data_IF_439402696608
#
_entry.id   IF_439402696608
#
_cell.length_a   1.000
_cell.length_b   1.000
_cell.length_c   1.000
_cell.angle_alpha   90.00
_cell.angle_beta   90.00
_cell.angle_gamma   90.00
#
_symmetry.space_group_name_H-M   'P 1'
#
loop_
_entity.id
_entity.type
_entity.pdbx_description
1 polymer ?
#
# COMPACT_ATOMS: atom_id res chain seq x y z
N UNK A 1 21.90 6.48 -46.02
CA UNK A 1 20.52 6.76 -46.41
C UNK A 1 20.87 7.93 -47.14
N UNK A 2 20.04 7.66 -48.79
CA UNK A 2 19.89 8.05 -49.50
C UNK A 2 18.67 9.05 -49.52
N UNK A 3 19.55 10.43 -49.89
CA UNK A 3 18.85 11.84 -49.54
C UNK A 3 17.79 12.07 -50.70
N UNK A 4 16.54 12.21 -51.07
CA UNK A 4 15.81 12.12 -51.91
C UNK A 4 15.25 13.56 -52.31
N UNK A 5 15.97 14.29 -53.28
CA UNK A 5 15.46 15.67 -53.34
C UNK A 5 14.22 15.72 -54.14
N UNK A 6 13.18 16.19 -53.41
CA UNK A 6 11.92 16.40 -54.45
C UNK A 6 11.67 17.34 -55.51
N UNK A 7 12.72 18.08 -55.31
CA UNK A 7 12.66 19.44 -55.84
C UNK A 7 13.20 19.28 -57.43
N UNK A 8 14.05 18.07 -57.91
CA UNK A 8 14.10 18.27 -59.11
C UNK A 8 13.32 17.10 -59.73
N UNK A 9 11.79 16.51 -58.95
CA UNK A 9 10.70 15.86 -59.56
C UNK A 9 10.02 16.60 -60.51
N UNK A 10 9.19 15.65 -61.83
CA UNK A 10 7.92 16.70 -62.04
C UNK A 10 6.90 17.09 -61.56
N UNK A 11 6.35 18.19 -61.67
CA UNK A 11 5.16 18.03 -61.02
C UNK A 11 4.07 17.29 -60.58
N UNK A 12 4.08 15.74 -61.77
CA UNK A 12 3.67 14.97 -61.44
C UNK A 12 3.58 13.81 -60.67
N UNK A 13 5.10 13.75 -60.46
CA UNK A 13 5.50 12.53 -59.64
C UNK A 13 5.54 13.20 -58.95
N UNK A 14 5.20 14.80 -58.21
CA UNK A 14 5.10 15.25 -56.66
C UNK A 14 3.55 14.87 -56.31
N UNK A 15 2.81 15.07 -56.85
CA UNK A 15 1.61 14.57 -56.83
C UNK A 15 1.33 13.33 -56.38
N UNK A 16 1.97 11.93 -57.15
CA UNK A 16 1.66 10.76 -56.92
C UNK A 16 2.64 10.42 -55.61
N UNK A 17 3.68 11.08 -55.01
CA UNK A 17 4.46 10.90 -53.71
C UNK A 17 3.95 11.43 -52.82
N UNK A 18 2.96 12.32 -53.11
CA UNK A 18 2.20 13.25 -51.69
C UNK A 18 0.98 11.86 -51.41
N UNK A 19 0.23 11.72 -52.32
CA UNK A 19 -1.09 10.63 -52.97
C UNK A 19 -0.34 9.23 -51.79
N UNK A 20 0.56 8.80 -52.47
CA UNK A 20 0.92 7.94 -51.78
C UNK A 20 1.22 7.45 -50.07
N UNK A 21 1.59 9.04 -50.04
CA UNK A 21 2.54 9.14 -48.37
C UNK A 21 0.86 9.30 -47.43
N UNK A 22 0.16 9.99 -48.05
CA UNK A 22 -1.35 10.01 -47.43
C UNK A 22 -1.54 8.68 -47.73
N UNK A 23 -2.04 7.62 -48.14
CA UNK A 23 -2.38 6.57 -48.00
C UNK A 23 -1.45 5.81 -47.32
N UNK A 24 -0.35 5.66 -47.23
CA UNK A 24 0.29 5.06 -46.44
C UNK A 24 0.11 5.09 -44.73
N UNK A 25 -0.16 6.95 -44.37
CA UNK A 25 -0.38 7.40 -43.20
C UNK A 25 -1.68 6.50 -42.51
N UNK A 26 -2.73 6.36 -43.74
CA UNK A 26 -3.99 6.05 -43.81
C UNK A 26 -4.30 4.41 -43.36
N UNK A 27 -3.34 4.17 -44.28
CA UNK A 27 -2.86 2.62 -43.79
C UNK A 27 -2.60 2.47 -42.26
N UNK A 28 -1.10 3.37 -42.02
CA UNK A 28 -0.72 3.17 -40.55
C UNK A 28 -2.10 3.49 -39.39
N UNK A 29 -2.55 4.82 -40.09
CA UNK A 29 -3.99 4.26 -38.47
C UNK A 29 -4.76 3.83 -39.15
N UNK A 30 -5.21 3.16 -39.56
CA UNK A 30 -6.18 2.22 -39.46
C UNK A 30 -5.66 0.83 -38.87
N UNK A 31 -4.86 0.27 -39.22
CA UNK A 31 -3.72 -1.06 -38.78
C UNK A 31 -3.45 -0.36 -37.39
N UNK A 32 -3.08 0.99 -37.03
CA UNK A 32 -3.31 1.13 -35.21
C UNK A 32 -4.41 0.90 -34.77
N UNK A 33 -5.85 1.37 -34.92
CA UNK A 33 -6.82 1.38 -34.71
C UNK A 33 -6.98 0.10 -34.73
N UNK A 34 -6.98 -0.99 -35.72
CA UNK A 34 -7.35 -2.38 -36.15
C UNK A 34 -6.44 -2.98 -34.87
N UNK A 35 -5.26 -3.06 -34.28
CA UNK A 35 -4.31 -3.43 -33.72
C UNK A 35 -4.89 -3.07 -31.82
N UNK A 36 -4.96 -1.95 -31.73
CA UNK A 36 -5.64 -0.90 -30.30
C UNK A 36 -7.20 -2.16 -30.27
N UNK A 37 -8.37 -2.66 -31.38
CA UNK A 37 -9.25 -3.22 -31.03
C UNK A 37 -8.73 -4.64 -30.75
N UNK A 38 -8.12 -5.09 -31.37
CA UNK A 38 -7.41 -6.61 -31.23
C UNK A 38 -7.04 -6.70 -29.84
N UNK A 39 -6.67 -5.86 -29.30
CA UNK A 39 -5.79 -5.83 -27.84
C UNK A 39 -7.24 -5.70 -26.93
N UNK A 40 -7.98 -4.69 -27.20
CA UNK A 40 -9.19 -4.55 -26.39
C UNK A 40 -10.33 -6.24 -26.26
N UNK A 41 -10.15 -6.72 -27.54
CA UNK A 41 -10.98 -8.28 -27.67
C UNK A 41 -10.17 -9.37 -27.01
N UNK A 42 -9.14 -9.40 -27.44
CA UNK A 42 -8.11 -10.32 -25.99
C UNK A 42 -8.15 -10.02 -24.93
N UNK A 43 -8.13 -8.75 -24.42
CA UNK A 43 -8.30 -8.50 -22.93
C UNK A 43 -9.49 -9.05 -22.30
N UNK A 44 -10.68 -8.40 -23.20
CA UNK A 44 -12.12 -9.14 -22.93
C UNK A 44 -12.15 -10.98 -23.31
N UNK A 45 -11.70 -11.45 -23.80
CA UNK A 45 -12.03 -12.56 -23.72
C UNK A 45 -11.32 -13.26 -22.31
N UNK A 46 -9.53 -12.72 -22.63
CA UNK A 46 -8.79 -13.38 -21.19
C UNK A 46 -8.93 -12.70 -19.54
N UNK A 47 -9.49 -11.53 -19.43
CA UNK A 47 -10.11 -10.97 -18.39
C UNK A 47 -10.71 -12.00 -16.91
N UNK A 48 -11.94 -12.64 -17.97
CA UNK A 48 -13.06 -12.90 -17.03
C UNK A 48 -12.37 -14.25 -16.84
N UNK A 49 -11.99 -15.19 -17.23
CA UNK A 49 -11.41 -16.78 -16.66
C UNK A 49 -9.95 -16.08 -15.86
N UNK A 50 -9.42 -15.08 -16.05
CA UNK A 50 -8.16 -14.78 -15.16
C UNK A 50 -8.74 -14.27 -13.59
N UNK A 51 -10.21 -13.87 -13.89
CA UNK A 51 -10.74 -12.77 -12.57
C UNK A 51 -11.42 -13.88 -11.82
N UNK A 52 -11.94 -15.05 -12.48
CA UNK A 52 -12.59 -16.27 -11.66
C UNK A 52 -11.44 -17.03 -10.93
N UNK A 53 -10.23 -17.63 -11.80
CA UNK A 53 -9.43 -18.06 -11.07
C UNK A 53 -8.63 -17.50 -9.45
N UNK A 54 -8.84 -15.94 -9.70
CA UNK A 54 -8.00 -15.43 -8.65
C UNK A 54 -9.82 -14.90 -7.67
N UNK A 55 -10.64 -15.05 -8.00
CA UNK A 55 -11.93 -15.02 -6.79
C UNK A 55 -11.92 -16.50 -6.19
N UNK A 56 -11.52 -17.64 -7.04
CA UNK A 56 -11.42 -18.85 -6.26
C UNK A 56 -10.33 -19.23 -5.28
N UNK A 57 -9.23 -18.47 -5.62
CA UNK A 57 -8.32 -18.60 -4.69
C UNK A 57 -8.36 -17.74 -3.32
N UNK A 58 -8.78 -16.69 -3.38
CA UNK A 58 -9.59 -15.93 -2.64
C UNK A 58 -10.52 -16.26 -2.17
N UNK A 59 -11.66 -17.32 -2.35
CA UNK A 59 -12.42 -17.95 -1.49
C UNK A 59 -11.89 -18.81 -0.65
N UNK A 60 -11.05 -19.58 -1.01
CA UNK A 60 -9.76 -20.64 -0.80
C UNK A 60 -9.35 -20.56 0.18
N UNK A 61 -8.62 -19.15 0.49
CA UNK A 61 -7.74 -18.50 1.60
C UNK A 61 -8.72 -17.92 2.71
N UNK A 62 -10.42 -17.39 2.37
CA UNK A 62 -11.39 -17.34 3.19
C UNK A 62 -11.70 -18.54 3.63
N UNK A 63 -12.02 -19.26 3.55
CA UNK A 63 -12.56 -20.63 4.17
C UNK A 63 -11.46 -21.00 5.23
N UNK A 64 -10.12 -21.44 4.24
CA UNK A 64 -8.64 -21.95 5.46
C UNK A 64 -8.70 -20.69 6.45
N UNK A 65 -9.27 -19.33 6.54
CA UNK A 65 -8.83 -18.55 7.40
C UNK A 65 -9.82 -18.96 8.71
N UNK A 66 -11.13 -19.02 7.99
CA UNK A 66 -12.11 -19.27 8.98
C UNK A 66 -12.40 -20.15 9.79
N UNK A 67 -11.91 -21.26 8.78
CA UNK A 67 -11.57 -22.69 9.47
C UNK A 67 -10.51 -22.99 10.74
N UNK A 68 -9.45 -22.09 10.38
CA UNK A 68 -8.37 -22.09 11.61
C UNK A 68 -8.62 -20.86 12.56
N UNK A 69 -9.54 -20.05 12.12
CA UNK A 69 -9.96 -19.27 13.39
C UNK A 69 -11.07 -20.27 14.56
N UNK A 70 -11.71 -20.51 13.88
CA UNK A 70 -12.69 -21.60 14.30
C UNK A 70 -12.22 -23.03 14.96
N UNK A 71 -10.65 -23.41 14.59
CA UNK A 71 -9.90 -24.66 15.29
C UNK A 71 -9.04 -24.18 16.09
N UNK A 72 -8.73 -23.15 16.31
CA UNK A 72 -8.20 -22.14 17.55
C UNK A 72 -8.81 -21.71 19.10
N UNK A 73 -10.42 -21.40 18.30
CA UNK A 73 -11.54 -20.62 19.07
C UNK A 73 -11.32 -21.06 20.82
N UNK A 74 -11.43 -22.62 20.89
CA UNK A 74 -11.42 -23.06 22.11
C UNK A 74 -10.28 -22.63 23.17
N UNK A 75 -8.70 -23.09 22.06
CA UNK A 75 -7.63 -22.90 22.67
C UNK A 75 -7.28 -21.62 22.76
N UNK A 76 -7.86 -20.44 22.24
CA UNK A 76 -7.60 -18.86 22.29
C UNK A 76 -8.27 -18.37 23.65
N UNK A 77 -9.70 -19.01 24.00
CA UNK A 77 -10.11 -18.68 24.95
C UNK A 77 -9.68 -19.06 26.29
N UNK A 78 -9.43 -20.69 26.54
CA UNK A 78 -8.64 -20.72 27.78
C UNK A 78 -7.54 -20.22 28.04
N UNK A 79 -6.75 -20.28 27.18
CA UNK A 79 -5.61 -19.50 27.19
C UNK A 79 -5.46 -17.83 27.98
N UNK A 80 -6.64 -16.95 27.81
CA UNK A 80 -7.17 -15.84 28.08
C UNK A 80 -7.35 -16.08 29.62
N UNK A 81 -8.36 -17.11 29.68
CA UNK A 81 -8.99 -17.66 31.13
C UNK A 81 -7.87 -17.61 32.30
N UNK A 82 -7.14 -18.82 31.92
CA UNK A 82 -6.22 -19.05 32.57
C UNK A 82 -4.54 -18.72 32.56
N UNK A 83 -4.16 -17.57 31.83
CA UNK A 83 -3.36 -16.08 31.87
C UNK A 83 -3.48 -15.19 32.80
N UNK A 84 -4.56 -15.01 32.82
CA UNK A 84 -5.47 -13.93 33.40
C UNK A 84 -5.26 -12.43 33.23
N UNK A 85 -4.30 -11.63 33.03
CA UNK A 85 -4.26 -11.25 31.89
C UNK A 85 -5.10 -10.75 30.82
N UNK A 86 -6.00 -9.47 30.63
CA UNK A 86 -6.38 -9.11 29.35
C UNK A 86 -5.10 -8.45 28.92
N UNK A 87 -4.19 -8.70 28.21
CA UNK A 87 -3.30 -8.16 27.77
C UNK A 87 -3.41 -7.57 26.55
N UNK A 88 -2.87 -6.49 26.05
CA UNK A 88 -3.38 -5.97 24.93
C UNK A 88 -2.89 -6.60 24.19
N UNK A 89 -2.62 -7.70 23.71
CA UNK A 89 -1.84 -8.90 22.76
C UNK A 89 -2.58 -8.68 21.69
N UNK A 90 -2.22 -8.27 20.56
CA UNK A 90 -2.67 -8.18 19.44
C UNK A 90 -2.72 -9.48 18.05
N UNK A 91 -1.85 -10.59 18.99
CA UNK A 91 -1.90 -11.68 18.41
C UNK A 91 -0.58 -12.76 19.05
N UNK A 92 -1.21 -13.81 19.14
CA UNK A 92 -0.86 -15.33 19.51
C UNK A 92 -0.29 -16.15 18.97
N UNK A 93 1.00 -16.65 19.10
CA UNK A 93 1.77 -17.36 18.30
C UNK A 93 1.59 -18.61 19.70
N UNK A 94 1.29 -19.48 18.52
CA UNK A 94 1.48 -21.09 19.18
C UNK A 94 2.40 -21.91 18.21
N UNK A 95 3.40 -22.72 18.80
CA UNK A 95 4.33 -23.91 18.67
C UNK A 95 4.30 -24.81 18.77
N UNK A 96 4.21 -26.20 18.04
CA UNK A 96 4.34 -27.24 18.12
C UNK A 96 5.34 -28.25 17.15
N UNK A 97 6.26 -28.57 17.73
CA UNK A 97 7.11 -29.47 17.28
C UNK A 97 7.93 -28.08 16.02
N UNK A 98 8.01 -28.50 15.05
CA UNK A 98 8.79 -27.85 13.89
C UNK A 98 7.89 -26.23 13.19
N UNK A 99 6.47 -26.43 13.74
CA UNK A 99 5.44 -25.98 12.74
C UNK A 99 5.07 -24.58 13.71
N UNK A 100 4.85 -23.36 13.07
CA UNK A 100 4.28 -22.81 14.46
C UNK A 100 3.19 -21.60 13.52
N UNK A 101 1.94 -21.30 14.18
CA UNK A 101 1.22 -20.39 13.86
C UNK A 101 1.25 -18.80 14.69
N UNK A 102 0.83 -17.78 13.55
CA UNK A 102 0.33 -16.92 14.68
C UNK A 102 -1.06 -16.15 14.42
N UNK A 103 -1.93 -15.87 14.97
CA UNK A 103 -3.30 -15.72 14.75
C UNK A 103 -3.63 -14.08 15.29
N UNK A 104 -3.80 -13.27 14.57
CA UNK A 104 -3.78 -11.85 15.22
C UNK A 104 -4.98 -10.73 14.81
N UNK A 105 -4.98 -9.90 15.10
CA UNK A 105 -5.72 -8.76 14.23
C UNK A 105 -4.70 -7.43 14.36
N UNK A 106 -4.88 -6.85 13.09
CA UNK A 106 -4.24 -5.64 13.09
C UNK A 106 -5.07 -4.26 13.44
N UNK A 107 -4.61 -3.31 13.73
CA UNK A 107 -5.15 -1.89 13.97
C UNK A 107 -4.53 -0.84 12.92
N UNK A 108 -5.80 0.03 12.53
CA UNK A 108 -4.95 1.49 12.16
C UNK A 108 -5.58 2.53 13.00
N UNK A 109 -4.71 3.54 12.88
CA UNK A 109 -4.98 4.54 14.04
C UNK A 109 -6.19 5.31 13.07
N UNK A 110 -6.61 5.92 14.27
CA UNK A 110 -8.03 6.43 14.29
C UNK A 110 -8.00 7.57 15.06
N UNK A 111 -8.65 8.68 14.85
CA UNK A 111 -9.23 10.11 15.96
C UNK A 111 -10.73 10.51 15.89
N UNK A 112 -10.89 10.67 17.17
CA UNK A 112 -12.05 11.60 16.99
C UNK A 112 -12.30 12.57 16.64
N UNK A 113 -13.43 13.68 16.50
CA UNK A 113 -14.07 14.69 16.06
C UNK A 113 -12.83 15.82 16.97
N UNK A 114 -12.60 15.69 17.82
CA UNK A 114 -12.00 16.56 19.17
C UNK A 114 -10.31 16.15 18.58
N UNK A 115 -9.73 15.91 18.03
CA UNK A 115 -8.31 15.79 17.67
C UNK A 115 -7.80 16.97 16.75
N UNK A 116 -9.28 17.59 15.77
CA UNK A 116 -9.03 18.65 15.01
C UNK A 116 -8.75 19.91 15.84
N UNK A 117 -9.48 20.48 17.13
CA UNK A 117 -9.12 20.88 18.27
C UNK A 117 -7.73 21.20 18.87
N UNK A 118 -6.97 19.93 19.34
CA UNK A 118 -5.44 19.82 19.90
C UNK A 118 -4.78 20.21 18.04
N UNK A 119 -5.04 19.45 16.91
CA UNK A 119 -4.32 19.84 15.77
C UNK A 119 -4.40 21.54 15.85
N UNK A 120 -5.47 22.28 15.84
CA UNK A 120 -5.07 23.52 15.75
C UNK A 120 -4.59 24.35 16.38
N UNK A 121 -4.55 23.92 17.98
CA UNK A 121 -3.53 24.41 19.00
C UNK A 121 -2.39 24.10 19.12
N UNK A 122 -1.63 22.85 18.49
CA UNK A 122 -0.21 23.05 18.23
C UNK A 122 -0.04 23.36 17.00
N UNK A 123 -0.66 23.75 16.00
CA UNK A 123 -0.37 24.73 15.22
C UNK A 123 -0.30 26.32 15.55
N UNK A 124 -1.19 26.77 15.98
CA UNK A 124 -1.14 28.15 16.47
C UNK A 124 0.24 28.70 17.42
N UNK A 125 0.51 27.39 18.53
CA UNK A 125 1.61 27.51 18.51
C UNK A 125 3.06 27.36 18.04
N UNK A 126 3.27 26.67 17.28
CA UNK A 126 4.32 26.02 16.31
C UNK A 126 4.59 27.93 15.34
N UNK A 127 2.98 28.15 14.99
CA UNK A 127 3.49 29.67 14.65
C UNK A 127 4.10 30.82 15.55
N UNK A 128 3.82 30.56 16.77
CA UNK A 128 4.21 31.74 16.92
C UNK A 128 5.72 31.72 17.56
N UNK A 129 6.14 30.25 17.49
CA UNK A 129 7.56 30.55 17.36
C UNK A 129 8.11 30.88 16.24
N UNK A 130 8.30 31.14 15.36
CA UNK A 130 8.80 31.39 13.94
C UNK A 130 9.49 32.51 13.89
N UNK A 131 10.68 33.00 13.96
CA UNK A 131 10.88 34.60 14.13
C UNK A 131 11.30 34.55 12.75
N UNK A 132 12.35 33.78 11.97
CA UNK A 132 13.04 33.26 10.83
C UNK A 132 12.67 32.28 9.94
N UNK A 133 13.31 32.53 8.77
CA UNK A 133 12.54 31.38 7.49
C UNK A 133 13.30 29.96 7.56
N UNK A 134 14.04 30.09 8.65
CA UNK A 134 15.11 28.76 8.69
C UNK A 134 14.19 28.49 9.82
N UNK A 135 13.50 28.99 10.79
CA UNK A 135 13.15 28.69 11.89
C UNK A 135 10.96 28.08 11.34
N UNK A 136 11.13 28.46 10.28
CA UNK A 136 9.77 28.38 9.59
C UNK A 136 9.59 26.98 8.80
N UNK A 137 11.39 26.98 8.36
CA UNK A 137 11.23 25.38 7.60
C UNK A 137 11.61 24.51 8.34
N UNK A 138 11.76 24.44 9.80
CA UNK A 138 11.77 23.57 10.66
C UNK A 138 10.32 23.52 11.23
N UNK A 139 9.83 24.41 11.41
CA UNK A 139 8.68 23.80 12.03
C UNK A 139 7.79 23.36 11.41
N UNK A 140 7.54 23.94 10.06
CA UNK A 140 6.88 23.13 8.65
C UNK A 140 7.56 21.68 8.94
N UNK A 141 8.51 21.46 9.44
CA UNK A 141 8.89 19.73 9.15
C UNK A 141 7.72 19.48 10.73
N UNK A 142 7.98 19.84 11.62
CA UNK A 142 6.82 19.60 12.52
C UNK A 142 5.64 19.57 12.41
N UNK A 143 5.05 20.75 11.53
CA UNK A 143 3.78 20.26 11.08
C UNK A 143 3.18 19.16 10.11
N UNK A 144 4.43 18.78 9.44
CA UNK A 144 4.26 17.55 8.73
C UNK A 144 3.95 16.09 9.08
N UNK A 145 4.86 16.11 10.52
CA UNK A 145 4.13 15.22 11.09
C UNK A 145 2.58 15.02 11.83
N UNK A 146 2.20 16.09 12.20
CA UNK A 146 0.78 15.98 11.97
C UNK A 146 -0.16 15.70 11.05
N UNK A 147 0.35 15.78 9.75
CA UNK A 147 -0.17 15.17 8.60
C UNK A 147 -1.20 14.31 8.83
N UNK A 148 -2.07 14.08 8.13
CA UNK A 148 -3.45 12.98 7.93
C UNK A 148 -2.83 12.22 6.97
N UNK A 149 -2.56 10.67 7.12
CA UNK A 149 -1.83 10.29 6.33
C UNK A 149 -3.10 9.59 4.81
N UNK A 150 -2.55 8.98 3.87
CA UNK A 150 -3.62 8.84 2.61
C UNK A 150 -5.02 8.06 3.03
N UNK A 151 -5.10 7.60 4.22
CA UNK A 151 -6.76 7.59 4.65
C UNK A 151 -7.44 8.33 5.63
N UNK A 152 -6.71 9.41 5.23
CA UNK A 152 -6.87 10.61 6.18
C UNK A 152 -7.08 11.08 7.95
N UNK A 153 -6.29 9.77 8.29
CA UNK A 153 -5.87 9.20 9.98
C UNK A 153 -4.78 10.03 10.07
N UNK A 154 -4.16 10.42 11.83
CA UNK A 154 -3.04 10.65 12.16
C UNK A 154 -2.12 9.76 12.11
N UNK A 155 -0.86 9.77 12.45
CA UNK A 155 0.10 8.75 12.86
C UNK A 155 0.38 8.53 14.11
N UNK A 156 0.09 7.60 14.98
CA UNK A 156 -0.25 7.60 16.53
C UNK A 156 1.13 7.70 17.04
N UNK A 157 2.03 7.26 16.32
CA UNK A 157 4.01 7.29 16.36
C UNK A 157 4.18 8.41 16.36
N UNK A 158 3.73 9.49 15.57
CA UNK A 158 4.16 10.54 15.80
C UNK A 158 3.32 11.58 16.15
N UNK A 159 2.24 11.31 16.45
CA UNK A 159 1.62 12.13 17.88
C UNK A 159 2.19 11.47 19.05
N UNK A 160 2.86 10.62 19.57
CA UNK A 160 3.74 9.92 20.50
C UNK A 160 4.94 10.74 20.69
N UNK A 161 5.59 10.94 19.44
CA UNK A 161 6.83 12.17 19.49
C UNK A 161 6.83 12.86 19.53
N UNK A 162 5.53 13.76 18.88
CA UNK A 162 5.57 15.32 19.29
C UNK A 162 5.26 15.58 21.13
N UNK A 163 4.38 14.22 21.62
CA UNK A 163 3.94 14.24 23.28
C UNK A 163 5.29 14.28 23.80
N UNK A 164 6.21 14.07 23.33
CA UNK A 164 7.48 13.94 23.82
C UNK A 164 8.02 14.83 23.76
N UNK A 165 8.62 15.51 22.84
CA UNK A 165 8.96 17.02 22.17
C UNK A 165 8.27 18.21 23.72
N UNK A 166 6.89 17.77 23.42
CA UNK A 166 6.11 18.77 24.36
C UNK A 166 6.10 18.95 25.78
N UNK A 167 5.87 17.59 25.99
CA UNK A 167 6.77 17.71 27.56
C UNK A 167 7.63 17.95 28.16
N UNK A 168 9.06 17.66 27.30
CA UNK A 168 10.01 18.00 27.80
C UNK A 168 10.86 19.50 27.40
N UNK A 169 10.20 20.04 26.40
CA UNK A 169 10.68 20.91 25.71
C UNK A 169 9.75 22.52 26.15
N UNK A 170 8.57 22.17 26.20
CA UNK A 170 7.42 23.11 26.20
C UNK A 170 6.50 22.70 27.73
N UNK A 171 6.67 22.49 28.61
CA UNK A 171 5.65 21.84 29.43
C UNK A 171 4.95 23.30 30.33
N UNK A 172 3.48 23.23 30.31
CA UNK A 172 2.45 24.23 30.56
C UNK A 172 1.80 24.77 29.00
N UNK A 173 2.67 24.83 28.31
CA UNK A 173 2.13 25.36 26.63
C UNK A 173 0.83 24.90 25.88
N UNK A 174 0.20 25.84 25.22
CA UNK A 174 -0.36 25.25 24.64
C UNK A 174 -0.38 24.05 23.52
N UNK A 175 1.06 24.01 23.20
CA UNK A 175 1.48 22.54 22.96
C UNK A 175 1.49 21.57 22.86
N UNK A 176 2.01 21.51 24.46
CA UNK A 176 1.35 20.41 25.32
C UNK A 176 -0.25 20.16 25.40
N UNK A 177 -0.86 20.66 25.63
CA UNK A 177 -2.46 20.51 26.07
C UNK A 177 -2.85 20.44 24.62
N UNK A 178 -2.55 20.97 23.02
CA UNK A 178 -3.00 20.35 21.94
C UNK A 178 -2.58 19.33 21.94
N UNK A 179 -1.29 18.58 21.96
CA UNK A 179 -1.03 16.90 21.57
C UNK A 179 -1.91 16.18 22.36
N UNK A 180 -2.07 16.62 23.63
CA UNK A 180 -2.71 15.87 25.28
C UNK A 180 -4.16 15.51 24.28
N UNK A 181 -4.90 16.61 23.91
CA UNK A 181 -6.36 16.01 23.25
C UNK A 181 -6.52 15.37 22.12
N UNK A 182 -5.37 15.77 21.09
CA UNK A 182 -4.89 15.00 20.43
C UNK A 182 -4.69 13.46 20.44
N UNK A 183 -4.24 12.77 21.51
CA UNK A 183 -3.50 11.92 22.04
C UNK A 183 -4.89 11.16 22.90
N UNK A 184 -5.96 12.19 23.86
CA UNK A 184 -7.06 11.49 24.69
C UNK A 184 -8.43 11.14 23.26
N UNK A 185 -7.89 11.78 22.11
CA UNK A 185 -9.09 11.61 20.91
C UNK A 185 -8.41 10.23 20.17
N UNK A 186 -7.31 9.79 20.63
CA UNK A 186 -7.00 8.21 19.81
C UNK A 186 -7.98 7.01 19.59
N UNK A 187 -8.73 6.67 18.93
CA UNK A 187 -9.68 5.73 18.42
C UNK A 187 -9.13 4.79 17.68
N UNK A 188 -8.36 3.58 18.08
CA UNK A 188 -7.93 2.69 17.30
C UNK A 188 -8.71 1.89 16.52
N UNK A 189 -8.92 1.81 15.32
CA UNK A 189 -10.00 0.90 14.82
C UNK A 189 -9.29 -0.60 14.36
N UNK A 190 -9.78 -1.88 14.33
CA UNK A 190 -9.50 -2.93 14.16
C UNK A 190 -10.05 -3.01 12.64
N UNK A 191 -8.67 -3.14 11.69
CA UNK A 191 -8.39 -3.35 10.10
C UNK A 191 -8.66 -4.28 9.97
N UNK A 192 -8.03 -5.71 10.12
CA UNK A 192 -7.78 -6.90 9.60
C UNK A 192 -7.54 -8.09 10.58
N UNK A 193 -8.52 -9.39 11.06
CA UNK A 193 -7.49 -9.79 10.78
C UNK A 193 -6.64 -10.86 10.00
N UNK A 194 -5.75 -11.85 10.62
CA UNK A 194 -4.15 -12.04 9.70
C UNK A 194 -4.34 -13.70 10.35
N UNK A 195 -3.36 -14.27 9.41
CA UNK A 195 -2.97 -15.63 10.29
C UNK A 195 -1.50 -15.68 9.19
N UNK A 196 -0.31 -15.66 9.94
CA UNK A 196 1.05 -16.10 9.47
C UNK A 196 1.53 -17.58 9.98
N UNK A 197 2.01 -18.28 9.45
CA UNK A 197 2.15 -19.67 9.33
C UNK A 197 3.41 -19.69 8.93
N UNK A 198 4.36 -21.01 9.61
CA UNK A 198 5.81 -21.42 9.88
C UNK A 198 6.09 -22.71 9.53
N UNK A 199 7.14 -23.08 9.15
CA UNK A 199 7.42 -24.56 9.19
C UNK A 199 9.29 -24.20 9.17
N UNK A 200 9.49 -25.40 10.22
CA UNK A 200 11.32 -25.57 10.21
C UNK A 200 11.32 -26.45 9.20
N UNK A 201 12.31 -26.11 7.87
CA UNK A 201 12.55 -27.02 7.11
C UNK A 201 13.50 -28.39 7.41
N UNK A 202 14.06 -29.12 6.49
CA UNK A 202 14.88 -30.29 6.78
C UNK A 202 16.75 -30.02 7.19
N UNK A 203 16.89 -28.22 7.60
CA UNK A 203 18.27 -27.99 7.70
C UNK A 203 18.20 -26.94 8.72
N UNK A 204 16.33 -26.54 9.48
CA UNK A 204 16.70 -26.04 10.93
C UNK A 204 16.24 -24.78 10.55
N UNK A 205 16.42 -24.33 9.59
CA UNK A 205 15.72 -23.05 8.97
C UNK A 205 13.97 -22.78 8.76
N UNK A 206 13.93 -21.53 9.76
CA UNK A 206 12.08 -21.69 9.99
C UNK A 206 11.89 -20.39 8.23
N UNK A 207 11.02 -21.27 7.91
CA UNK A 207 10.19 -20.64 6.50
C UNK A 207 9.01 -20.25 7.03
N UNK A 208 8.47 -19.39 6.38
CA UNK A 208 6.98 -18.79 5.97
C UNK A 208 5.81 -19.39 5.41
N UNK A 209 5.07 -20.07 5.44
CA UNK A 209 4.16 -20.15 4.59
C UNK A 209 3.45 -18.77 3.93
N UNK A 210 3.87 -18.56 2.50
CA UNK A 210 3.05 -17.70 1.71
C UNK A 210 1.53 -17.73 1.24
N UNK A 211 0.88 -16.83 2.10
CA UNK A 211 -0.61 -16.82 2.18
C UNK A 211 -0.99 -15.20 1.44
N UNK A 212 -0.50 -14.76 1.05
CA UNK A 212 -0.66 -13.73 0.36
C UNK A 212 -0.13 -13.63 -1.59
N UNK A 213 -0.42 -13.56 -2.52
CA UNK A 213 -0.70 -13.82 -3.57
C UNK A 213 1.37 -12.85 -3.75
N UNK A 214 1.27 -11.74 -3.34
CA UNK A 214 2.76 -11.05 -3.34
C UNK A 214 3.54 -11.42 -2.95
N UNK A 215 3.64 -12.78 -1.73
CA UNK A 215 4.41 -13.13 -1.15
C UNK A 215 4.80 -14.42 -1.91
N UNK A 216 3.64 -14.97 -2.93
CA UNK A 216 3.98 -16.59 -3.70
C UNK A 216 5.15 -15.93 -4.41
N UNK A 217 6.13 -16.50 -4.63
CA UNK A 217 7.09 -16.54 -5.82
C UNK A 217 6.41 -17.48 -7.29
N UNK A 218 6.74 -17.10 -8.44
CA UNK A 218 6.30 -17.17 -9.69
C UNK A 218 7.10 -18.74 -9.86
N UNK A 219 6.75 -19.72 -10.32
CA UNK A 219 7.35 -20.84 -10.99
C UNK A 219 8.88 -20.31 -11.62
N UNK A 220 9.96 -20.94 -11.45
CA UNK A 220 10.80 -20.19 -12.33
C UNK A 220 11.22 -20.01 -13.50
N UNK A 221 10.26 -20.93 -14.71
CA UNK A 221 10.11 -21.13 -15.64
C UNK A 221 8.82 -19.63 -16.33
N UNK A 222 8.79 -18.95 -15.20
CA UNK A 222 7.59 -17.85 -15.30
C UNK A 222 8.97 -16.86 -16.21
N UNK A 223 8.99 -16.41 -17.62
CA UNK A 223 10.16 -15.47 -17.75
C UNK A 223 9.17 -14.08 -18.27
N UNK A 224 9.21 -13.34 -17.41
CA UNK A 224 8.27 -11.90 -17.69
C UNK A 224 9.50 -10.51 -17.72
N UNK A 225 10.56 -11.34 -18.22
CA UNK A 225 11.38 -10.10 -18.19
C UNK A 225 11.32 -8.92 -19.40
N UNK A 226 10.26 -9.12 -20.00
CA UNK A 226 9.46 -8.34 -21.41
C UNK A 226 8.89 -6.75 -20.84
N UNK A 227 8.64 -7.24 -19.15
CA UNK A 227 7.66 -6.15 -18.51
C UNK A 227 8.97 -5.03 -18.34
N UNK A 228 9.96 -5.61 -17.93
CA UNK A 228 11.02 -5.22 -17.06
C UNK A 228 11.47 -3.63 -18.26
N UNK A 229 11.53 -2.13 -17.10
CA UNK A 229 12.33 -1.41 -18.24
C UNK A 229 13.30 -1.89 -19.16
N UNK A 230 13.89 -1.70 -20.28
CA UNK A 230 15.28 -1.78 -21.02
C UNK A 230 16.00 -0.95 -20.19
N UNK A 231 16.94 -1.27 -19.69
CA UNK A 231 18.11 -0.05 -19.46
C UNK A 231 18.78 0.23 -20.99
N UNK A 232 18.52 1.43 -20.90
CA UNK A 232 19.11 2.40 -22.13
C UNK A 232 20.52 3.01 -21.72
#
# INVERSE_FOLDING_TARGET
MTTIDITLLSPEDRKKLVDQAKEIEKQDKQKRIDDLKALDDLAAETLPGSMQVLREASENLEKAKAKVFSDFETFLKMKIETIGVKNNQQSHTITVGKESIKLGYRITDGYGENASYGIVMVHKFLESLGKDDNSKRLLGAVMRLLQRNGKGDLDSKKVLELKQIADKDYPGSDFQKGVEIIQAEYRPKLSKWFIEAYYTDGTGIERSIPLSMTSVDLPKETDLTFLLPKNN
#
